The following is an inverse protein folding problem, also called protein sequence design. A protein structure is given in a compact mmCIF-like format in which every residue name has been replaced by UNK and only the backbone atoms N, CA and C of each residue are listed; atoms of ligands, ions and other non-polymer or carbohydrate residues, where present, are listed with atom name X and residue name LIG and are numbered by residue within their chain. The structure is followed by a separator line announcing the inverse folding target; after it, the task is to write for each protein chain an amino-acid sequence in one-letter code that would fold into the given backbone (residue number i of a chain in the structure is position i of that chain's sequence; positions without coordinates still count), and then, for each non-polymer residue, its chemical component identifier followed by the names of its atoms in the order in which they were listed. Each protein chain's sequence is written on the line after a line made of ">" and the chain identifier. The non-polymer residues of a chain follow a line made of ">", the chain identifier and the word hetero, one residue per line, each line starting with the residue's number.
data_IF_612973918771
#
_entry.id   IF_612973918771
#
_cell.length_a   1.000
_cell.length_b   1.000
_cell.length_c   1.000
_cell.angle_alpha   90.00
_cell.angle_beta   90.00
_cell.angle_gamma   90.00
#
_symmetry.space_group_name_H-M   'P 1'
#
loop_
_entity.id
_entity.type
_entity.pdbx_description
1 polymer ?
#
# COMPACT_ATOMS: atom_id res chain seq x y z
N UNK A 1 -19.23 31.67 23.34
CA UNK A 1 -19.22 30.26 23.13
C UNK A 1 -18.78 29.59 21.62
N UNK A 2 -17.67 30.15 21.20
CA UNK A 2 -17.23 29.94 19.59
C UNK A 2 -16.40 29.27 18.89
N UNK A 3 -15.52 29.19 20.31
CA UNK A 3 -14.38 28.56 19.80
C UNK A 3 -14.21 26.63 19.17
N UNK A 4 -15.21 25.96 20.30
CA UNK A 4 -15.17 24.77 19.94
C UNK A 4 -16.09 23.61 18.20
N UNK A 5 -16.46 24.81 17.96
CA UNK A 5 -16.97 24.53 16.74
C UNK A 5 -15.44 24.14 15.49
N UNK A 6 -14.57 25.18 15.27
CA UNK A 6 -13.89 24.98 13.95
C UNK A 6 -12.75 23.83 14.52
N UNK A 7 -12.58 23.84 15.76
CA UNK A 7 -11.69 22.88 15.97
C UNK A 7 -12.24 21.18 15.79
N UNK A 8 -13.52 21.27 15.67
CA UNK A 8 -13.99 19.90 15.23
C UNK A 8 -14.10 19.57 14.08
N UNK A 9 -14.61 20.24 13.16
CA UNK A 9 -14.25 20.81 11.92
C UNK A 9 -12.80 20.59 11.37
N UNK A 10 -12.09 20.75 12.03
CA UNK A 10 -10.51 20.44 11.19
C UNK A 10 -10.32 19.45 11.81
N UNK A 11 -10.37 18.56 13.19
CA UNK A 11 -10.21 17.59 13.23
C UNK A 11 -10.80 16.35 11.85
N UNK A 12 -12.62 16.62 11.62
CA UNK A 12 -12.73 15.87 10.78
C UNK A 12 -12.43 16.15 9.39
N UNK A 13 -11.81 16.72 9.17
CA UNK A 13 -11.22 17.10 7.62
C UNK A 13 -10.26 16.37 7.62
N UNK A 14 -9.18 15.98 8.34
CA UNK A 14 -7.79 15.45 8.54
C UNK A 14 -8.21 14.19 8.74
N UNK A 15 -9.41 13.56 9.46
CA UNK A 15 -9.37 12.50 9.63
C UNK A 15 -10.05 11.75 8.61
N UNK A 16 -10.43 12.34 7.35
CA UNK A 16 -11.25 12.08 6.17
C UNK A 16 -10.48 11.67 5.18
N UNK A 17 -9.40 12.80 4.99
CA UNK A 17 -8.19 12.40 4.33
C UNK A 17 -6.74 11.88 4.91
N UNK A 18 -7.04 11.39 6.38
CA UNK A 18 -6.65 9.97 6.70
C UNK A 18 -6.96 8.52 5.89
N UNK A 19 -8.14 8.78 5.85
CA UNK A 19 -8.96 7.38 5.47
C UNK A 19 -8.59 7.24 4.04
N UNK A 20 -8.99 8.50 3.34
CA UNK A 20 -9.12 8.32 1.87
C UNK A 20 -7.51 8.01 1.49
N UNK A 21 -6.19 8.08 2.14
CA UNK A 21 -5.22 7.74 2.17
C UNK A 21 -5.03 6.08 2.85
N UNK A 22 -5.99 5.75 3.65
CA UNK A 22 -5.46 4.25 3.48
C UNK A 22 -6.02 3.70 2.90
N UNK A 23 -7.20 3.80 2.17
CA UNK A 23 -7.86 3.19 0.78
C UNK A 23 -7.04 3.04 -0.45
N UNK A 24 -6.33 3.91 -0.63
CA UNK A 24 -5.47 4.39 -1.73
C UNK A 24 -4.55 3.04 -1.66
N UNK A 25 -4.11 3.15 -0.25
CA UNK A 25 -2.89 2.22 -0.17
C UNK A 25 -3.55 0.89 -0.15
N UNK A 26 -4.21 0.61 0.16
CA UNK A 26 -5.14 -0.67 0.41
C UNK A 26 -5.27 -1.38 -0.97
N UNK A 27 -6.15 -0.38 -1.99
CA UNK A 27 -5.71 -0.48 -3.71
C UNK A 27 -4.47 -0.91 -4.15
N UNK A 28 -3.47 -0.10 -3.91
CA UNK A 28 -2.21 -0.08 -4.29
C UNK A 28 -1.66 -1.47 -4.00
N UNK A 29 -1.93 -1.91 -2.44
CA UNK A 29 -1.25 -3.04 -2.07
C UNK A 29 -2.01 -4.17 -2.76
N UNK A 30 -3.30 -4.56 -3.12
CA UNK A 30 -4.12 -5.34 -3.78
C UNK A 30 -3.46 -5.36 -5.12
N UNK A 31 -3.32 -4.37 -5.90
CA UNK A 31 -2.32 -4.25 -7.51
C UNK A 31 -1.17 -5.02 -7.82
N UNK A 32 -0.44 -4.72 -6.47
CA UNK A 32 0.44 -5.21 -6.00
C UNK A 32 0.57 -6.83 -5.92
N UNK A 33 0.02 -7.27 -4.90
CA UNK A 33 -0.58 -8.86 -5.06
C UNK A 33 -0.77 -9.67 -5.96
N UNK A 34 -1.98 -9.22 -7.19
CA UNK A 34 -2.24 -9.18 -8.25
C UNK A 34 -0.71 -9.77 -8.97
N UNK A 35 0.17 -8.62 -9.04
CA UNK A 35 1.55 -8.32 -9.74
C UNK A 35 2.29 -9.25 -9.36
N UNK A 36 2.54 -9.60 -8.21
CA UNK A 36 3.05 -10.73 -7.43
C UNK A 36 2.93 -12.22 -7.80
N UNK A 37 1.78 -12.56 -7.95
CA UNK A 37 1.15 -13.85 -8.24
C UNK A 37 1.42 -13.81 -9.70
N UNK A 38 1.19 -12.76 -10.72
CA UNK A 38 1.35 -13.17 -12.31
C UNK A 38 2.75 -13.26 -12.41
N UNK A 39 3.17 -12.37 -11.78
CA UNK A 39 5.24 -12.78 -12.17
C UNK A 39 5.82 -13.91 -11.49
N UNK A 40 5.26 -14.76 -10.60
CA UNK A 40 5.41 -15.87 -10.20
C UNK A 40 4.66 -16.83 -11.04
N UNK A 41 3.87 -16.88 -11.78
CA UNK A 41 3.64 -17.95 -12.39
C UNK A 41 4.27 -18.09 -13.78
N UNK A 42 4.96 -17.11 -14.24
CA UNK A 42 5.32 -16.24 -15.23
C UNK A 42 6.82 -16.94 -15.53
N UNK A 43 7.25 -16.95 -14.24
CA UNK A 43 8.97 -16.98 -14.41
C UNK A 43 9.14 -18.82 -13.55
N UNK A 44 10.62 -19.06 -14.62
CA UNK A 44 11.15 -19.95 -14.44
C UNK A 44 11.87 -19.73 -13.26
N UNK A 45 12.19 -19.80 -12.06
CA UNK A 45 13.12 -19.95 -11.11
C UNK A 45 14.62 -19.84 -11.21
N UNK A 46 15.46 -20.81 -12.27
CA UNK A 46 16.67 -21.10 -12.57
C UNK A 46 17.57 -20.02 -12.27
N UNK A 47 17.30 -18.83 -12.47
CA UNK A 47 18.19 -17.68 -12.22
C UNK A 47 17.85 -16.10 -11.14
N UNK A 48 18.49 -16.66 -10.57
CA UNK A 48 18.13 -15.76 -9.06
C UNK A 48 18.63 -14.43 -9.41
N UNK A 49 19.72 -14.20 -10.33
CA UNK A 49 20.06 -12.88 -10.84
C UNK A 49 19.10 -12.19 -11.72
N UNK A 50 17.82 -12.67 -11.93
CA UNK A 50 17.51 -12.07 -13.51
C UNK A 50 16.90 -10.66 -12.40
N UNK A 51 16.37 -10.07 -13.41
CA UNK A 51 15.69 -8.58 -13.11
C UNK A 51 14.21 -9.01 -12.70
N UNK A 52 13.64 -9.86 -12.96
CA UNK A 52 12.74 -10.36 -12.66
C UNK A 52 12.60 -10.62 -10.56
N UNK A 53 13.77 -11.62 -10.50
CA UNK A 53 13.69 -11.86 -8.54
C UNK A 53 13.89 -10.41 -8.21
N UNK A 54 14.69 -9.77 -8.47
CA UNK A 54 14.39 -8.22 -7.71
C UNK A 54 13.28 -7.43 -7.83
N UNK A 55 12.50 -7.96 -8.86
CA UNK A 55 10.97 -7.38 -8.97
C UNK A 55 10.02 -7.71 -8.05
N UNK A 56 10.28 -9.17 -7.39
CA UNK A 56 9.56 -10.15 -6.67
C UNK A 56 9.75 -9.47 -5.34
N UNK A 57 11.32 -9.51 -5.01
CA UNK A 57 11.76 -8.69 -3.73
C UNK A 57 11.11 -7.47 -3.61
N UNK A 58 11.06 -6.60 -4.37
CA UNK A 58 10.74 -5.13 -4.25
C UNK A 58 9.02 -4.99 -4.43
N UNK A 59 8.27 -5.71 -5.07
CA UNK A 59 7.27 -6.47 -4.37
C UNK A 59 6.51 -6.57 -3.32
N UNK A 60 7.17 -7.96 -2.53
CA UNK A 60 7.09 -8.66 -1.19
C UNK A 60 7.62 -6.96 -0.24
N UNK A 61 8.76 -6.34 -0.43
CA UNK A 61 8.82 -5.31 0.39
C UNK A 61 7.65 -4.36 0.22
N UNK A 62 7.53 -3.95 -0.75
CA UNK A 62 5.96 -2.93 -0.75
C UNK A 62 5.19 -3.39 0.04
N UNK A 63 4.45 -4.26 -0.49
CA UNK A 63 3.20 -4.88 0.27
C UNK A 63 3.68 -5.02 1.86
N UNK A 64 4.68 -5.58 2.21
CA UNK A 64 4.62 -5.51 3.57
C UNK A 64 4.86 -4.07 4.74
N UNK A 65 5.36 -3.02 3.39
CA UNK A 65 5.47 -1.39 4.23
C UNK A 65 3.68 -0.91 4.07
N UNK A 66 2.94 -1.55 3.18
CA UNK A 66 1.71 -1.61 2.75
C UNK A 66 1.16 -1.87 4.39
N UNK A 67 1.11 -3.02 4.80
CA UNK A 67 0.27 -3.59 5.68
C UNK A 67 0.92 -2.98 6.96
N UNK A 68 2.16 -2.49 7.44
CA UNK A 68 2.37 -1.79 8.56
C UNK A 68 2.01 -0.07 8.34
N UNK A 69 1.35 0.01 7.31
CA UNK A 69 0.96 1.23 7.48
C UNK A 69 -0.86 0.66 7.44
N UNK A 70 -1.54 -0.03 7.60
CA UNK A 70 -2.81 -0.61 7.50
C UNK A 70 -3.03 -1.07 8.48
N UNK A 71 -2.36 -1.36 9.62
CA UNK A 71 -2.51 -1.93 10.99
C UNK A 71 -3.23 -0.71 11.78
#
# INVERSE_FOLDING_TARGET
>A
MQNNTTNAEAGTAKDSRIQELLEVIATMKSTLEECYEFTQEKMNFDNPKSRESRLIEGIDEAIFQADEVLK
#
